data_IF_213484754713
#
_entry.id   IF_213484754713
#
_cell.length_a   1.000
_cell.length_b   1.000
_cell.length_c   1.000
_cell.angle_alpha   90.00
_cell.angle_beta   90.00
_cell.angle_gamma   90.00
#
_symmetry.space_group_name_H-M   'P 1'
#
loop_
_entity.id
_entity.type
_entity.pdbx_description
1 polymer ?
#
# COMPACT_ATOMS: atom_id res chain seq x y z
N UNK A 1 -3.05 0.59 -14.98
CA UNK A 1 -3.07 1.53 -14.28
C UNK A 1 -1.54 1.55 -12.90
N UNK A 2 -1.60 1.75 -12.49
CA UNK A 2 -0.51 2.20 -11.06
C UNK A 2 -0.99 2.78 -9.66
N UNK A 3 -1.20 2.02 -8.68
CA UNK A 3 -1.84 2.24 -7.61
C UNK A 3 -0.28 2.45 -6.64
N UNK A 4 -0.75 3.00 -5.53
CA UNK A 4 -0.04 3.74 -3.80
C UNK A 4 -0.87 3.23 -3.12
N UNK A 5 -0.64 1.49 -2.42
CA UNK A 5 -1.30 1.89 -1.15
C UNK A 5 0.09 1.91 -0.27
N UNK A 6 -0.80 3.06 1.24
CA UNK A 6 0.05 3.31 2.17
C UNK A 6 -0.48 2.56 3.34
N UNK A 7 0.49 1.90 3.94
CA UNK A 7 0.54 0.72 4.81
C UNK A 7 0.58 1.16 6.35
N UNK A 8 0.09 0.37 7.68
CA UNK A 8 0.30 1.86 8.50
C UNK A 8 1.39 0.21 9.04
N UNK A 9 2.74 1.05 9.24
CA UNK A 9 3.90 0.54 9.72
C UNK A 9 4.18 -0.49 10.52
N UNK A 10 2.82 -0.21 11.77
CA UNK A 10 3.05 -1.12 12.87
C UNK A 10 2.30 -2.45 12.57
N UNK A 11 1.96 -2.99 11.19
CA UNK A 11 1.66 -3.58 11.46
C UNK A 11 2.15 -4.43 10.83
N UNK A 12 3.38 -4.57 10.07
CA UNK A 12 4.37 -4.63 9.15
C UNK A 12 3.81 -5.89 8.08
N UNK A 13 2.92 -5.56 7.26
CA UNK A 13 2.34 -5.97 6.53
C UNK A 13 2.86 -5.61 5.10
N UNK A 14 3.95 -5.08 4.71
CA UNK A 14 4.62 -5.30 3.48
C UNK A 14 5.52 -6.25 3.71
N UNK A 15 6.43 -6.54 4.76
CA UNK A 15 6.73 -7.78 4.61
C UNK A 15 6.35 -8.94 4.16
N UNK A 16 4.83 -8.76 4.68
CA UNK A 16 4.24 -10.23 4.56
C UNK A 16 3.56 -10.10 3.26
N UNK A 17 3.19 -8.91 2.60
CA UNK A 17 3.03 -8.95 1.14
C UNK A 17 4.42 -9.54 0.00
N UNK A 18 5.77 -8.92 0.64
CA UNK A 18 6.87 -9.59 -0.04
C UNK A 18 7.35 -11.17 0.00
N UNK A 19 6.89 -11.41 1.02
CA UNK A 19 7.55 -13.19 1.58
C UNK A 19 6.10 -13.87 1.38
N UNK A 20 5.10 -13.60 0.31
CA UNK A 20 3.29 -14.14 0.24
C UNK A 20 2.82 -14.62 1.30
N UNK A 21 3.36 -14.63 2.44
CA UNK A 21 2.30 -14.69 3.73
C UNK A 21 0.90 -14.41 3.43
N UNK A 22 1.16 -12.66 2.73
CA UNK A 22 -0.28 -11.66 2.56
C UNK A 22 -0.13 -12.03 1.16
N UNK A 23 -1.39 -12.61 0.74
CA UNK A 23 -1.49 -12.64 -0.80
C UNK A 23 -3.02 -11.98 -0.88
N UNK A 24 -3.55 -11.57 -0.26
CA UNK A 24 -4.71 -10.12 -0.63
C UNK A 24 -4.63 -9.16 0.21
N UNK A 25 -4.34 -7.63 -0.29
CA UNK A 25 -4.52 -6.86 0.49
C UNK A 25 -6.20 -6.11 0.76
N UNK A 26 -6.65 -6.59 1.84
CA UNK A 26 -7.67 -5.88 2.08
C UNK A 26 -8.16 -4.14 2.36
N UNK A 27 -9.59 -3.41 1.67
CA UNK A 27 -9.72 -2.12 2.15
C UNK A 27 -11.53 -2.48 2.81
N UNK A 28 -11.41 -1.85 4.51
CA UNK A 28 -12.74 -1.79 4.94
C UNK A 28 -13.31 -0.34 5.15
N UNK A 29 -14.74 0.06 4.63
CA UNK A 29 -14.93 1.24 4.48
C UNK A 29 -16.21 1.48 5.06
N UNK A 30 -16.67 2.91 6.03
CA UNK A 30 -17.92 3.46 5.87
C UNK A 30 -18.47 3.48 4.47
N UNK A 31 -17.36 4.29 3.99
CA UNK A 31 -18.31 5.29 2.45
C UNK A 31 -17.52 4.57 1.83
N UNK A 32 -17.31 4.67 0.29
CA UNK A 32 -16.49 4.16 -0.94
C UNK A 32 -15.36 5.20 -0.96
N UNK A 33 -14.28 4.85 -1.22
CA UNK A 33 -12.84 5.48 -0.97
C UNK A 33 -11.89 4.92 -2.27
N UNK A 34 -11.28 5.25 -2.34
CA UNK A 34 -10.23 4.91 -3.50
C UNK A 34 -9.85 3.34 -2.88
N UNK A 35 -9.61 2.40 -3.35
CA UNK A 35 -9.70 2.30 -4.74
C UNK A 35 -10.64 1.59 -5.18
N UNK A 36 -11.97 2.00 -4.63
CA UNK A 36 -13.12 1.13 -4.67
C UNK A 36 -13.49 1.94 -6.64
N UNK A 37 -14.44 0.41 -6.98
CA UNK A 37 -14.58 0.56 -8.93
C UNK A 37 -13.27 1.32 -9.44
N UNK A 38 -12.34 1.22 -8.72
CA UNK A 38 -11.08 1.51 -9.41
C UNK A 38 -9.64 1.17 -9.64
N UNK A 39 -9.97 -0.12 -9.58
CA UNK A 39 -8.70 -0.91 -9.37
C UNK A 39 -9.10 -2.21 -9.94
N UNK A 40 -7.85 -2.91 -10.89
CA UNK A 40 -8.40 -3.78 -11.57
C UNK A 40 -7.41 -5.01 -12.34
N UNK A 41 -8.10 -6.19 -12.63
CA UNK A 41 -7.23 -7.06 -12.51
C UNK A 41 -5.65 -6.83 -13.54
N UNK A 42 -4.39 -6.65 -13.41
CA UNK A 42 -3.70 -6.36 -14.28
C UNK A 42 -2.87 -5.29 -13.73
N UNK A 43 -3.47 -4.48 -13.12
CA UNK A 43 -3.16 -3.27 -12.46
C UNK A 43 -1.65 -3.05 -11.77
N UNK A 44 -0.66 -2.62 -11.34
CA UNK A 44 0.10 -2.32 -11.01
C UNK A 44 0.12 -1.82 -8.98
N UNK A 45 0.08 -2.53 -7.71
CA UNK A 45 0.39 -2.11 -6.35
C UNK A 45 1.43 -1.43 -5.86
N UNK A 46 1.71 -0.28 -5.99
CA UNK A 46 2.82 -0.42 -5.20
C UNK A 46 3.07 -0.19 -3.77
N UNK A 47 3.75 -0.43 -2.76
CA UNK A 47 3.26 -0.52 -1.47
C UNK A 47 4.38 0.32 -0.53
N UNK A 48 3.91 1.34 0.18
CA UNK A 48 4.88 2.18 1.70
C UNK A 48 4.19 1.32 2.53
N UNK A 49 5.42 2.11 3.62
CA UNK A 49 4.78 1.92 5.04
C UNK A 49 4.71 3.57 5.35
N UNK A 50 3.53 3.93 5.75
CA UNK A 50 3.75 5.71 6.36
C UNK A 50 4.48 6.05 6.88
N UNK A 51 5.28 7.06 6.35
CA UNK A 51 6.55 7.79 6.58
C UNK A 51 8.12 6.97 5.87
N UNK A 52 7.57 6.48 5.61
CA UNK A 52 8.81 5.30 4.32
C UNK A 52 8.76 5.68 2.91
N UNK A 53 9.60 5.41 1.81
CA UNK A 53 9.46 5.08 0.41
C UNK A 53 8.85 3.78 0.00
N UNK A 54 8.08 4.36 -1.08
CA UNK A 54 7.48 2.82 -1.71
C UNK A 54 8.58 2.34 -2.20
N UNK A 55 9.03 0.38 -1.45
CA UNK A 55 9.68 -0.27 -1.90
C UNK A 55 9.12 -1.80 -2.38
N UNK A 56 7.94 -1.66 -2.64
CA UNK A 56 7.23 -2.76 -3.11
C UNK A 56 6.30 -2.51 -4.13
N UNK A 57 5.97 -3.81 -5.18
CA UNK A 57 5.59 -3.49 -5.82
C UNK A 57 4.69 -5.76 -6.24
N UNK A 58 3.34 -5.17 -6.36
CA UNK A 58 3.21 -6.25 -6.73
C UNK A 58 1.62 -5.88 -8.07
N UNK A 59 1.59 -7.14 -8.45
CA UNK A 59 0.47 -6.79 -10.32
C UNK A 59 -0.91 -7.67 -9.06
N UNK A 60 -1.79 -7.03 -9.43
CA UNK A 60 -3.32 -7.36 -9.52
C UNK A 60 -3.64 -8.31 -10.66
N UNK A 61 -4.26 -9.54 -9.46
CA UNK A 61 -4.62 -11.11 -9.94
C UNK A 61 -6.03 -10.97 -10.07
N UNK A 62 -6.76 -10.54 -9.41
CA UNK A 62 -8.45 -10.49 -8.99
C UNK A 62 -8.46 -9.52 -8.21
N UNK A 63 -9.94 -8.66 -8.08
CA UNK A 63 -10.69 -8.07 -7.45
C UNK A 63 -11.56 -8.59 -6.89
N UNK A 64 -12.02 -8.86 -5.74
CA UNK A 64 -13.31 -8.44 -5.06
C UNK A 64 -14.14 -7.59 -4.89
N UNK A 65 -15.65 -6.82 -4.96
CA UNK A 65 -15.58 -5.87 -3.88
C UNK A 65 -17.26 -5.93 -3.24
N UNK A 66 -17.23 -5.82 -2.23
CA UNK A 66 -18.56 -6.18 -1.73
C UNK A 66 -19.04 -4.80 -0.68
N UNK A 67 -20.43 -5.04 -1.09
CA UNK A 67 -21.22 -3.72 -0.44
C UNK A 67 -22.18 -3.78 0.38
N UNK A 68 -22.78 -2.82 1.15
CA UNK A 68 -23.69 -3.27 1.90
C UNK A 68 -23.47 -4.63 3.19
N UNK A 69 -22.42 -4.57 4.00
CA UNK A 69 -21.61 -5.30 4.63
C UNK A 69 -23.16 -5.25 5.75
N UNK A 70 -23.21 -6.71 6.52
CA UNK A 70 -24.01 -6.45 7.67
C UNK A 70 -22.30 -7.35 8.67
N UNK A 71 -22.75 -7.26 10.12
CA UNK A 71 -22.08 -7.61 10.57
C UNK A 71 -21.55 -9.37 10.36
N UNK A 72 -22.83 -10.35 10.34
CA UNK A 72 -22.72 -11.87 9.52
C UNK A 72 -21.73 -11.42 8.18
N UNK A 73 -22.17 -11.07 7.48
CA UNK A 73 -21.56 -10.94 5.95
C UNK A 73 -19.88 -10.55 6.39
N UNK A 74 -19.47 -9.89 6.96
CA UNK A 74 -18.12 -9.20 8.00
C UNK A 74 -17.42 -10.68 8.05
N UNK A 75 -17.98 -10.97 9.29
CA UNK A 75 -17.62 -12.34 9.99
C UNK A 75 -16.94 -13.47 8.84
N UNK A 76 -18.51 -13.44 7.78
CA UNK A 76 -17.69 -14.64 6.82
C UNK A 76 -16.63 -14.34 5.72
N UNK A 77 -16.40 -12.84 5.53
CA UNK A 77 -15.24 -12.62 4.66
C UNK A 77 -14.01 -12.78 5.62
N UNK A 78 -14.22 -12.91 6.81
CA UNK A 78 -13.20 -12.80 7.47
C UNK A 78 -12.47 -14.15 7.81
N UNK A 79 -13.43 -15.04 8.43
CA UNK A 79 -13.06 -16.71 8.45
C UNK A 79 -12.85 -16.66 7.03
N UNK A 80 -13.16 -16.69 5.96
CA UNK A 80 -12.66 -16.80 4.68
C UNK A 80 -11.31 -16.22 4.05
N UNK A 81 -11.02 -15.25 4.39
CA UNK A 81 -10.01 -14.71 3.63
C UNK A 81 -9.04 -14.34 4.47
N UNK A 82 -9.22 -14.31 5.91
CA UNK A 82 -8.27 -13.93 7.05
C UNK A 82 -6.40 -13.95 6.84
N UNK A 83 -6.76 -15.52 6.62
CA UNK A 83 -5.16 -15.96 6.21
C UNK A 83 -4.66 -15.31 5.10
N UNK A 84 -5.24 -15.53 3.89
CA UNK A 84 -4.99 -14.74 3.13
C UNK A 84 -4.33 -13.54 2.91
N UNK A 85 -5.27 -12.61 3.48
CA UNK A 85 -4.93 -10.83 4.16
C UNK A 85 -3.95 -10.68 5.16
N UNK A 86 -3.48 -11.68 5.76
CA UNK A 86 -2.32 -11.90 6.46
C UNK A 86 -2.72 -11.90 7.99
N UNK A 87 -4.00 -12.21 8.56
CA UNK A 87 -4.48 -11.88 9.91
C UNK A 87 -4.31 -13.30 10.47
N UNK A 88 -3.96 -13.89 11.55
CA UNK A 88 -3.69 -14.63 12.19
C UNK A 88 -5.37 -15.44 12.72
N UNK A 89 -5.67 -16.37 12.94
CA UNK A 89 -6.86 -17.43 13.34
C UNK A 89 -7.40 -16.44 14.87
N UNK A 90 -6.20 -16.67 15.30
CA UNK A 90 -6.76 -15.82 16.81
C UNK A 90 -6.47 -14.09 16.80
N UNK A 91 -6.34 -13.55 15.69
CA UNK A 91 -6.44 -11.95 15.71
C UNK A 91 -8.21 -11.71 15.35
N UNK A 92 -8.58 -12.82 14.80
CA UNK A 92 -9.90 -12.65 13.80
C UNK A 92 -10.94 -11.63 14.75
N UNK A 93 -11.31 -12.30 15.46
CA UNK A 93 -11.85 -11.61 16.54
C UNK A 93 -11.77 -9.96 16.94
N UNK A 94 -10.74 -9.71 17.15
CA UNK A 94 -10.19 -7.95 17.28
C UNK A 94 -10.50 -7.30 15.71
N UNK A 95 -10.16 -7.99 14.50
CA UNK A 95 -10.19 -7.54 13.52
C UNK A 95 -12.17 -7.35 13.11
N UNK A 96 -12.78 -8.63 13.78
CA UNK A 96 -14.30 -8.52 13.72
C UNK A 96 -14.71 -6.95 14.45
N UNK A 97 -14.60 -6.96 15.14
CA UNK A 97 -14.82 -5.76 16.00
C UNK A 97 -14.19 -4.31 15.33
N UNK A 98 -13.35 -5.05 14.57
CA UNK A 98 -12.52 -3.05 13.61
C UNK A 98 -14.09 -2.92 12.68
N UNK A 99 -14.29 -4.46 12.10
CA UNK A 99 -14.58 -4.04 10.90
C UNK A 99 -16.06 -4.72 10.60
N UNK A 100 -16.67 -4.81 11.94
CA UNK A 100 -18.40 -5.02 11.97
C UNK A 100 -19.80 -3.57 11.43
N UNK A 101 -18.98 -2.61 11.66
CA UNK A 101 -19.91 -1.10 11.05
C UNK A 101 -18.95 -0.91 10.03
N UNK A 102 -18.24 -1.42 9.08
CA UNK A 102 -17.96 -1.15 7.75
C UNK A 102 -19.04 -1.95 6.66
N UNK A 103 -19.20 -0.54 5.68
CA UNK A 103 -20.54 -1.01 4.63
C UNK A 103 -19.70 -1.05 3.31
N UNK A 104 -18.69 -1.63 3.09
CA UNK A 104 -17.91 -1.57 1.77
C UNK A 104 -16.38 -2.72 2.23
N UNK A 105 -16.24 -3.81 1.66
CA UNK A 105 -14.87 -4.12 1.88
C UNK A 105 -14.60 -4.37 -0.07
N UNK A 106 -12.99 -4.23 -0.25
CA UNK A 106 -12.47 -4.46 -1.41
C UNK A 106 -11.48 -5.62 -1.11
N UNK A 107 -11.41 -6.57 -1.66
CA UNK A 107 -9.78 -7.89 -1.60
C UNK A 107 -9.10 -7.84 -2.53
N UNK A 108 -8.46 -6.87 -2.94
CA UNK A 108 -6.92 -7.14 -3.92
C UNK A 108 -6.64 -7.98 -3.73
N UNK A 109 -6.30 -9.11 -4.92
CA UNK A 109 -5.32 -10.58 -4.84
C UNK A 109 -3.82 -10.44 -5.84
N UNK A 110 -3.19 -10.38 -4.77
CA UNK A 110 -1.84 -9.76 -5.22
C UNK A 110 -1.22 -11.41 -5.76
N UNK A 111 -0.32 -10.53 -7.05
CA UNK A 111 0.88 -11.66 -7.39
C UNK A 111 2.44 -11.01 -7.85
N UNK A 112 2.77 -12.17 -8.04
CA UNK A 112 4.52 -11.57 -8.43
C UNK A 112 4.91 -10.39 -7.31
N UNK A 113 4.78 -10.48 -5.66
CA UNK A 113 5.11 -9.40 -5.21
C UNK A 113 7.06 -9.56 -5.46
N UNK A 114 7.50 -8.06 -5.53
CA UNK A 114 8.77 -7.72 -5.56
C UNK A 114 9.41 -6.61 -4.81
N UNK A 115 10.68 -6.50 -4.71
CA UNK A 115 10.97 -5.41 -4.00
C UNK A 115 11.08 -3.95 -5.54
N UNK A 116 11.42 -3.49 -5.50
CA UNK A 116 11.69 -2.34 -6.27
C UNK A 116 12.81 -1.32 -5.85
N UNK A 117 13.52 -0.25 -6.72
CA UNK A 117 14.14 0.94 -6.18
C UNK A 117 13.14 1.99 -5.17
N UNK A 118 13.54 2.04 -4.03
CA UNK A 118 12.88 3.10 -3.38
C UNK A 118 12.74 4.44 -3.62
N UNK A 119 11.56 4.75 -3.88
CA UNK A 119 10.93 6.41 -3.99
C UNK A 119 10.35 6.75 -3.17
N UNK A 120 10.72 8.21 -3.10
CA UNK A 120 9.38 9.07 -2.30
C UNK A 120 8.45 9.41 -3.23
N UNK A 121 7.18 9.70 -2.67
CA UNK A 121 5.90 10.22 -3.58
C UNK A 121 5.48 11.36 -3.06
N UNK A 122 5.35 11.85 -4.41
CA UNK A 122 4.49 13.26 -3.89
C UNK A 122 2.77 13.09 -4.02
N UNK A 123 2.24 13.61 -2.79
CA UNK A 123 0.72 13.25 -2.10
C UNK A 123 0.02 14.58 -2.40
N UNK A 124 0.48 15.83 -3.47
CA UNK A 124 -0.21 16.76 -3.51
C UNK A 124 -1.56 16.85 -4.72
N UNK A 125 -2.60 17.20 -4.43
CA UNK A 125 -3.87 16.90 -4.74
C UNK A 125 -4.57 15.31 -4.66
N UNK A 126 -4.02 14.38 -3.69
CA UNK A 126 -4.53 13.11 -3.47
C UNK A 126 -5.26 13.78 -1.88
N UNK A 127 -4.95 14.36 -1.19
CA UNK A 127 -5.32 14.69 0.43
C UNK A 127 -4.07 13.99 1.42
N UNK A 128 -4.06 14.80 2.08
CA UNK A 128 -2.92 14.31 3.00
C UNK A 128 -3.21 13.29 3.85
N UNK A 129 -4.56 12.85 4.20
CA UNK A 129 -4.97 11.91 4.62
C UNK A 129 -5.19 10.33 4.11
N UNK A 130 -4.87 10.91 2.25
CA UNK A 130 -5.04 9.78 1.48
C UNK A 130 -3.87 8.34 1.55
N UNK A 131 -4.42 7.15 2.14
CA UNK A 131 -4.06 6.03 2.46
C UNK A 131 -4.16 4.84 1.04
N UNK A 132 -4.47 5.61 -0.54
CA UNK A 132 -4.95 5.27 -1.36
C UNK A 132 -4.72 6.19 -2.54
N UNK A 133 -3.93 5.76 -3.31
CA UNK A 133 -3.21 6.85 -4.28
C UNK A 133 -3.43 6.11 -6.25
N UNK A 134 -4.03 6.46 -7.09
CA UNK A 134 -4.15 6.16 -8.33
C UNK A 134 -3.68 7.06 -9.25
N UNK A 135 -2.79 6.46 -10.31
CA UNK A 135 -2.22 7.33 -11.44
C UNK A 135 -1.95 6.41 -12.60
N UNK A 136 -2.12 6.88 -13.50
CA UNK A 136 -1.64 6.74 -14.71
C UNK A 136 -0.71 5.84 -14.66
N UNK A 137 0.67 6.46 -14.32
CA UNK A 137 1.63 5.92 -13.99
C UNK A 137 2.82 6.11 -13.10
N UNK A 138 3.18 5.37 -11.71
CA UNK A 138 3.67 5.92 -10.77
C UNK A 138 4.50 6.88 -10.89
N UNK A 139 5.25 6.84 -11.62
CA UNK A 139 6.45 8.25 -12.39
C UNK A 139 5.66 9.53 -12.01
N UNK A 140 4.61 9.66 -12.39
CA UNK A 140 3.88 10.75 -12.09
C UNK A 140 4.12 11.32 -11.11
N UNK A 141 3.91 10.76 -9.92
CA UNK A 141 4.21 11.05 -8.84
C UNK A 141 5.87 11.00 -7.79
N UNK A 142 6.38 10.04 -8.60
CA UNK A 142 7.80 9.56 -8.18
C UNK A 142 8.51 10.90 -7.93
N UNK A 143 9.05 10.91 -6.50
CA UNK A 143 10.00 12.23 -6.39
C UNK A 143 11.94 11.77 -6.96
N UNK A 144 12.28 12.51 -7.63
CA UNK A 144 13.73 11.82 -7.75
C UNK A 144 14.50 12.48 -6.57
N UNK A 145 15.34 12.11 -5.91
CA UNK A 145 16.56 12.66 -4.61
C UNK A 145 17.14 13.44 -5.99
N UNK A 146 17.16 14.84 -6.38
CA UNK A 146 18.33 15.94 -6.64
C UNK A 146 19.70 15.15 -6.14
N UNK A 147 20.72 15.01 -6.92
CA UNK A 147 22.52 14.46 -6.92
C UNK A 147 22.84 16.34 -5.87
N UNK A 148 22.96 16.11 -4.44
CA UNK A 148 23.44 17.22 -4.19
C UNK A 148 24.59 17.04 -4.69
N UNK A 149 24.94 18.09 -5.56
CA UNK A 149 26.15 18.22 -6.09
C UNK A 149 27.30 18.84 -5.18
N UNK A 150 27.58 18.16 -4.32
CA UNK A 150 28.86 18.83 -3.18
C UNK A 150 29.92 19.69 -4.20
N UNK A 151 29.61 20.68 -3.67
CA UNK A 151 30.66 22.38 -4.57
C UNK A 151 32.25 21.80 -3.38
N UNK A 152 33.07 20.99 -4.22
CA UNK A 152 34.44 20.66 -3.76
C UNK A 152 34.94 22.08 -3.89
N UNK A 153 35.45 22.44 -2.50
CA UNK A 153 35.45 24.26 -2.28
C UNK A 153 37.39 23.88 -2.56
N UNK A 154 37.56 24.08 -3.89
CA UNK A 154 39.27 24.36 -3.90
C UNK A 154 39.87 25.48 -2.77
N UNK A 155 40.70 24.44 -2.22
CA UNK A 155 41.40 25.27 -0.81
C UNK A 155 43.02 24.89 -1.48
N UNK A 156 43.60 25.01 -2.52
CA UNK A 156 45.44 25.15 -2.26
C UNK A 156 45.68 25.91 -1.79
N UNK A 157 46.78 26.29 -0.50
CA UNK A 157 48.04 26.62 -0.09
C UNK A 157 48.36 25.62 -0.16
N UNK A 158 49.78 25.61 -0.74
CA UNK A 158 51.31 25.08 -1.06
C UNK A 158 51.83 26.46 -0.68
N UNK A 159 52.56 26.33 0.82
CA UNK A 159 53.82 27.07 0.88
C UNK A 159 54.55 26.32 1.65
N UNK A 160 55.25 25.89 1.49
CA UNK A 160 56.40 25.66 2.15
C UNK A 160 57.35 26.99 1.92
N UNK A 161 58.07 27.50 3.12
CA UNK A 161 59.33 27.75 3.32
C UNK A 161 59.84 28.61 4.69
#
# INVERSE_FOLDING_TARGET
>A
MDHVAIMRKSWKLTEKILTGEKSIESRWYKTRYAPWARIHKGDSVYFKDSGEPARLQARVQKVLQFQDLTPARVQELLQKYARADGIEKKDIPAFFERFKDKKYCILIFLKNPRNVEPFEINKKGFGAMASWIIVKNAKEIKLYKQETKEKGRHGKRVATY
#
